data_IF_219960122001
#
_entry.id   IF_219960122001
#
_cell.length_a   1.000
_cell.length_b   1.000
_cell.length_c   1.000
_cell.angle_alpha   90.00
_cell.angle_beta   90.00
_cell.angle_gamma   90.00
#
_symmetry.space_group_name_H-M   'P 1'
#
loop_
_entity.id
_entity.type
_entity.pdbx_description
1 polymer ?
#
# COMPACT_ATOMS: atom_id res chain seq x y z
N UNK A 1 12.61 40.77 -14.41
CA UNK A 1 12.73 39.30 -14.34
C UNK A 1 12.76 38.54 -12.99
N UNK A 2 13.41 39.65 -11.38
CA UNK A 2 13.12 38.76 -10.39
C UNK A 2 11.44 38.62 -10.00
N UNK A 3 10.15 39.43 -10.26
CA UNK A 3 9.09 39.02 -10.33
C UNK A 3 8.65 38.09 -10.67
N UNK A 4 8.96 37.56 -11.76
CA UNK A 4 8.70 36.45 -12.60
C UNK A 4 9.11 34.77 -11.75
N UNK A 5 10.34 35.19 -11.16
CA UNK A 5 10.91 33.94 -10.44
C UNK A 5 10.35 33.71 -9.29
N UNK A 6 9.53 34.76 -8.21
CA UNK A 6 8.89 35.00 -6.98
C UNK A 6 7.51 34.19 -7.65
N UNK A 7 6.91 34.57 -8.30
CA UNK A 7 5.68 33.76 -8.39
C UNK A 7 5.98 32.50 -8.89
N UNK A 8 7.11 32.06 -9.63
CA UNK A 8 7.26 30.50 -9.74
C UNK A 8 7.65 29.71 -8.70
N UNK A 9 8.34 30.52 -7.78
CA UNK A 9 8.28 29.57 -5.95
C UNK A 9 7.13 29.63 -5.46
N UNK A 10 5.86 31.01 -5.82
CA UNK A 10 4.80 30.90 -4.78
C UNK A 10 4.28 29.77 -5.45
N UNK A 11 3.92 29.48 -6.76
CA UNK A 11 3.31 28.49 -7.48
C UNK A 11 3.79 27.43 -6.99
N UNK A 12 4.80 26.95 -6.84
CA UNK A 12 5.50 25.38 -6.81
C UNK A 12 5.27 25.06 -5.37
N UNK A 13 5.38 26.19 -4.44
CA UNK A 13 4.91 26.20 -2.85
C UNK A 13 3.25 25.68 -2.53
N UNK A 14 2.60 26.40 -3.45
CA UNK A 14 0.96 25.41 -3.38
C UNK A 14 0.75 24.45 -3.87
N UNK A 15 1.51 24.13 -5.19
CA UNK A 15 1.41 23.02 -5.89
C UNK A 15 1.76 21.71 -5.05
N UNK A 16 2.63 21.82 -4.43
CA UNK A 16 3.36 20.98 -3.08
C UNK A 16 2.00 20.53 -1.92
N UNK A 17 1.61 22.24 -1.69
CA UNK A 17 0.48 22.17 -0.60
C UNK A 17 -0.60 21.48 -0.85
N UNK A 18 -1.15 21.14 -2.24
CA UNK A 18 -2.39 20.43 -3.04
C UNK A 18 -2.03 19.27 -3.12
N UNK A 19 -1.13 19.11 -3.72
CA UNK A 19 -0.76 17.77 -3.37
C UNK A 19 -0.62 16.69 -2.23
N UNK A 20 -0.38 17.29 -1.17
CA UNK A 20 0.04 16.86 0.39
C UNK A 20 -1.33 16.92 1.11
N UNK A 21 -2.28 17.78 0.55
CA UNK A 21 -3.70 17.34 1.37
C UNK A 21 -4.54 16.85 0.12
N UNK A 22 -4.28 16.51 -0.91
CA UNK A 22 -4.98 15.24 -1.96
C UNK A 22 -4.46 14.31 -1.59
N UNK A 23 -3.14 13.79 -0.98
CA UNK A 23 -2.44 12.68 -0.22
C UNK A 23 -3.23 12.05 0.85
N UNK A 24 -3.38 13.30 1.50
CA UNK A 24 -4.04 13.23 3.16
C UNK A 24 -5.79 12.79 3.07
N UNK A 25 -6.70 13.82 2.30
CA UNK A 25 -7.54 13.50 1.56
C UNK A 25 -8.04 12.18 1.02
N UNK A 26 -7.30 11.45 0.33
CA UNK A 26 -6.96 9.87 -0.39
C UNK A 26 -6.75 9.11 0.76
N UNK A 27 -5.83 9.20 1.94
CA UNK A 27 -5.83 8.71 2.78
C UNK A 27 -6.47 7.88 3.54
N UNK A 28 -7.84 9.39 3.97
CA UNK A 28 -8.83 9.21 4.74
C UNK A 28 -10.15 8.23 4.11
N UNK A 29 -10.11 8.48 2.78
CA UNK A 29 -11.04 8.33 1.78
C UNK A 29 -11.23 6.50 1.92
N UNK A 30 -9.78 5.92 1.73
CA UNK A 30 -9.27 4.77 1.44
C UNK A 30 -9.45 4.17 2.78
N UNK A 31 -9.02 4.80 3.92
CA UNK A 31 -9.16 4.11 5.64
C UNK A 31 -10.50 3.51 5.43
N UNK A 32 -11.68 4.56 4.74
CA UNK A 32 -13.09 4.65 5.28
C UNK A 32 -13.17 3.20 4.33
N UNK A 33 -12.82 2.88 2.75
CA UNK A 33 -13.38 2.29 2.16
C UNK A 33 -12.78 0.88 2.94
N UNK A 34 -11.67 0.39 3.32
CA UNK A 34 -11.05 -0.79 3.54
C UNK A 34 -11.85 -0.91 4.96
N UNK A 35 -12.33 0.06 5.87
CA UNK A 35 -12.87 -0.31 7.71
C UNK A 35 -14.57 -1.14 6.83
N UNK A 36 -14.83 -0.05 6.12
CA UNK A 36 -16.31 -0.98 5.19
C UNK A 36 -16.32 -2.14 4.85
N UNK A 37 -14.86 -2.38 4.66
CA UNK A 37 -14.14 -3.43 3.66
C UNK A 37 -14.62 -4.87 4.62
N UNK A 38 -14.29 -4.45 5.86
CA UNK A 38 -13.92 -5.43 7.18
C UNK A 38 -14.77 -5.65 8.17
N UNK A 39 -15.84 -4.62 7.47
CA UNK A 39 -17.69 -4.77 8.38
C UNK A 39 -17.93 -6.48 7.77
N UNK A 40 -18.31 -6.98 8.64
CA UNK A 40 -18.60 -8.28 9.35
C UNK A 40 -17.58 -9.73 8.63
N UNK A 41 -16.35 -9.00 8.90
CA UNK A 41 -15.04 -10.17 9.33
C UNK A 41 -14.65 -10.12 10.84
N UNK A 42 -15.34 -9.36 11.72
CA UNK A 42 -15.48 -9.59 12.86
C UNK A 42 -16.42 -11.06 14.02
N UNK A 43 -15.59 -11.53 13.59
CA UNK A 43 -15.77 -12.74 14.69
C UNK A 43 -14.70 -13.10 15.36
N UNK A 44 -14.15 -12.77 16.75
CA UNK A 44 -13.65 -13.23 17.73
C UNK A 44 -14.25 -14.16 18.93
N UNK A 45 -14.62 -15.08 18.69
CA UNK A 45 -14.18 -16.31 20.20
C UNK A 45 -13.05 -15.85 20.68
N UNK A 46 -12.70 -15.92 21.95
CA UNK A 46 -11.34 -15.80 22.43
C UNK A 46 -11.34 -17.45 22.90
N UNK A 47 -10.22 -17.55 21.79
CA UNK A 47 -9.94 -19.09 21.51
C UNK A 47 -8.18 -19.33 22.64
N UNK A 48 -8.57 -19.23 23.98
CA UNK A 48 -7.48 -19.64 24.48
C UNK A 48 -6.83 -18.53 25.14
N UNK A 49 -6.19 -18.25 25.25
CA UNK A 49 -5.00 -17.14 26.14
C UNK A 49 -4.76 -15.54 24.80
N UNK A 50 -4.94 -15.76 23.36
CA UNK A 50 -5.14 -15.47 22.24
C UNK A 50 -5.98 -14.23 21.92
N UNK A 51 -5.23 -13.37 21.54
CA UNK A 51 -6.76 -12.48 20.73
C UNK A 51 -6.53 -12.87 19.26
N UNK A 52 -7.87 -12.73 18.52
CA UNK A 52 -7.61 -12.92 17.30
C UNK A 52 -8.47 -11.63 16.79
N UNK A 53 -7.88 -11.01 15.78
CA UNK A 53 -8.43 -10.08 15.17
C UNK A 53 -8.29 -10.19 13.61
N UNK A 54 -9.39 -9.77 12.89
CA UNK A 54 -9.43 -9.84 11.38
C UNK A 54 -9.76 -8.62 10.84
N UNK A 55 -9.78 -8.17 9.63
CA UNK A 55 -9.26 -6.91 9.16
C UNK A 55 -8.48 -6.95 7.44
N UNK A 56 -8.67 -5.75 6.99
CA UNK A 56 -8.51 -5.67 5.43
C UNK A 56 -6.91 -4.78 5.18
N UNK A 57 -5.83 -5.29 4.44
CA UNK A 57 -4.65 -4.71 4.46
C UNK A 57 -5.19 -3.52 3.63
N UNK A 58 -4.68 -2.30 3.81
CA UNK A 58 -4.38 -1.03 3.41
C UNK A 58 -3.57 -0.99 2.07
N UNK A 59 -2.72 -1.60 2.12
CA UNK A 59 -1.27 -0.99 1.91
C UNK A 59 0.20 -1.17 2.40
N UNK A 60 0.01 -1.35 3.64
CA UNK A 60 1.62 -1.09 4.59
C UNK A 60 0.59 -1.60 6.51
N UNK A 61 -0.42 -1.58 6.82
CA UNK A 61 -1.40 -2.18 8.13
C UNK A 61 -2.52 -2.65 7.49
N UNK A 62 -2.87 -3.09 8.73
CA UNK A 62 -4.25 -4.24 8.45
C UNK A 62 -5.16 -2.70 9.12
N UNK A 63 -6.41 -3.07 8.59
CA UNK A 63 -7.80 -1.81 9.22
C UNK A 63 -8.59 -2.96 9.52
N UNK A 64 -9.29 -3.38 10.88
CA UNK A 64 -10.23 -3.74 11.07
C UNK A 64 -11.65 -3.31 11.10
N UNK A 65 -12.61 -3.72 11.59
CA UNK A 65 -13.88 -3.39 11.49
C UNK A 65 -14.10 -1.72 11.90
N UNK A 66 -13.69 -1.19 13.43
CA UNK A 66 -13.69 -0.71 13.74
C UNK A 66 -12.38 0.36 13.67
N UNK A 67 -11.86 0.20 12.72
CA UNK A 67 -10.87 1.20 12.05
C UNK A 67 -9.49 1.16 12.59
N UNK A 68 -9.32 0.53 13.72
CA UNK A 68 -8.38 0.14 14.31
C UNK A 68 -6.92 -0.65 13.05
N UNK A 69 -5.80 0.04 13.49
CA UNK A 69 -4.63 0.08 12.70
C UNK A 69 -3.86 -1.12 13.23
N UNK A 70 -3.27 -2.13 12.45
CA UNK A 70 -1.85 -2.83 12.64
C UNK A 70 -0.89 -2.90 11.49
N UNK A 71 0.07 -2.21 11.85
CA UNK A 71 1.31 -2.21 11.31
C UNK A 71 1.51 -3.44 10.70
N UNK A 72 1.62 -3.82 9.42
CA UNK A 72 1.73 -5.64 8.86
C UNK A 72 3.19 -4.98 8.59
N UNK A 73 4.24 -6.39 8.95
CA UNK A 73 5.71 -6.28 9.11
C UNK A 73 5.84 -6.08 7.22
N UNK A 74 7.13 -5.44 6.47
CA UNK A 74 7.01 -4.75 5.08
C UNK A 74 7.59 -6.13 4.52
N UNK A 75 8.56 -7.13 5.29
CA UNK A 75 9.05 -8.42 4.87
C UNK A 75 7.85 -9.33 4.37
N UNK A 76 6.70 -9.42 5.21
CA UNK A 76 5.81 -10.29 5.69
C UNK A 76 4.89 -10.08 4.21
N UNK A 77 4.46 -8.78 4.17
CA UNK A 77 3.65 -8.05 2.59
C UNK A 77 4.55 -8.36 1.26
N UNK A 78 5.81 -7.85 1.35
CA UNK A 78 6.57 -8.30 -0.07
C UNK A 78 6.63 -9.58 0.07
N UNK A 79 6.77 -10.54 0.61
CA UNK A 79 7.10 -12.11 0.87
C UNK A 79 5.91 -12.73 -0.04
N UNK A 80 4.83 -12.08 0.65
CA UNK A 80 3.58 -12.93 0.60
C UNK A 80 2.59 -11.31 -0.97
N UNK A 81 3.32 -11.10 -1.08
CA UNK A 81 2.39 -10.04 -1.93
C UNK A 81 1.30 -9.29 -1.85
N UNK A 82 1.19 -9.15 -0.62
CA UNK A 82 0.13 -8.87 -0.44
C UNK A 82 -0.46 -7.24 -1.11
N UNK A 83 -1.63 -7.60 -1.62
CA UNK A 83 -2.70 -6.38 -2.11
C UNK A 83 -3.73 -5.39 -1.54
N UNK A 84 -3.72 -4.34 -1.27
CA UNK A 84 -4.56 -3.72 -0.93
C UNK A 84 -6.30 -4.00 -0.70
N UNK A 85 -7.05 -4.80 -0.04
CA UNK A 85 -8.33 -4.72 -0.12
C UNK A 85 -8.22 -6.61 0.67
N UNK A 86 -6.61 -7.28 0.62
CA UNK A 86 -6.65 -8.66 0.92
C UNK A 86 -6.92 -8.95 2.57
N UNK A 87 -8.22 -9.79 3.07
CA UNK A 87 -8.19 -10.16 4.13
C UNK A 87 -7.32 -10.83 5.37
N UNK A 88 -6.20 -10.04 6.12
CA UNK A 88 -5.57 -10.29 6.96
C UNK A 88 -6.44 -11.32 8.43
N UNK A 89 -6.02 -12.07 9.09
CA UNK A 89 -5.81 -12.90 10.21
C UNK A 89 -4.96 -12.14 10.36
N UNK A 90 -5.14 -11.62 12.26
CA UNK A 90 -3.84 -11.20 13.12
C UNK A 90 -3.99 -12.16 14.11
N UNK A 91 -3.11 -12.55 14.78
CA UNK A 91 -3.31 -13.37 16.15
C UNK A 91 -2.25 -12.65 17.20
N UNK A 92 -2.42 -12.38 18.39
CA UNK A 92 -1.79 -11.81 19.27
C UNK A 92 -2.13 -12.69 20.00
N UNK A 93 -0.15 -13.23 20.28
CA UNK A 93 0.14 -14.14 21.06
C UNK A 93 0.05 -13.67 23.02
N UNK A 94 -0.23 -14.28 24.10
CA UNK A 94 -0.18 -13.87 25.19
C UNK A 94 0.95 -12.97 25.36
N UNK A 95 2.52 -13.00 24.86
CA UNK A 95 3.62 -12.31 25.33
C UNK A 95 3.65 -10.87 24.09
N UNK A 96 2.64 -10.91 23.67
CA UNK A 96 2.38 -9.43 22.75
C UNK A 96 2.41 -9.62 21.28
N UNK A 97 2.97 -11.09 21.27
CA UNK A 97 3.80 -11.12 19.53
C UNK A 97 2.90 -11.08 18.25
N UNK A 98 2.84 -10.51 17.29
CA UNK A 98 2.06 -10.43 16.68
C UNK A 98 2.12 -10.98 15.29
N UNK A 99 1.49 -11.85 14.98
CA UNK A 99 1.57 -12.80 13.46
C UNK A 99 0.52 -13.00 12.66
N UNK A 100 0.78 -12.42 11.79
CA UNK A 100 -0.37 -12.01 10.70
C UNK A 100 -0.38 -13.36 9.82
N UNK A 101 -1.55 -13.54 8.93
CA UNK A 101 -1.93 -14.43 7.98
C UNK A 101 -2.93 -14.27 7.13
N UNK A 102 -2.42 -14.45 5.97
CA UNK A 102 -3.36 -14.05 4.73
C UNK A 102 -4.79 -14.91 4.64
N UNK A 103 -5.92 -14.86 4.86
CA UNK A 103 -7.21 -15.91 4.80
C UNK A 103 -8.27 -15.24 4.07
N UNK A 104 -7.68 -14.34 3.04
CA UNK A 104 -8.92 -13.99 1.82
C UNK A 104 -7.98 -13.29 1.17
N UNK A 105 -7.30 -13.67 -0.62
CA UNK A 105 -6.92 -12.78 -1.17
C UNK A 105 -7.82 -12.02 -2.18
N UNK A 106 -8.21 -10.46 -2.07
CA UNK A 106 -8.49 -10.05 -3.21
C UNK A 106 -8.82 -10.31 -4.83
N UNK A 107 -9.89 -10.22 -5.44
CA UNK A 107 -9.59 -10.19 -6.84
C UNK A 107 -8.50 -9.26 -7.57
N UNK A 108 -7.42 -9.65 -7.94
CA UNK A 108 -6.30 -8.70 -8.54
C UNK A 108 -6.18 -8.66 -10.15
N UNK A 109 -5.53 -7.74 -10.81
CA UNK A 109 -4.58 -7.99 -12.20
C UNK A 109 -3.72 -7.39 -11.71
N UNK A 110 -2.92 -7.86 -12.57
CA UNK A 110 -1.16 -7.36 -13.26
C UNK A 110 -1.10 -6.36 -14.20
N UNK A 111 0.01 -5.72 -13.85
CA UNK A 111 -0.02 -4.80 -14.76
C UNK A 111 1.26 -4.30 -14.84
N UNK A 112 2.11 -4.00 -16.10
CA UNK A 112 3.45 -3.79 -16.29
C UNK A 112 3.57 -1.92 -15.65
N UNK A 113 4.50 -1.17 -15.26
CA UNK A 113 4.97 -0.19 -14.96
C UNK A 113 6.44 0.22 -14.88
N UNK A 114 6.60 1.59 -14.93
CA UNK A 114 7.68 1.90 -14.81
C UNK A 114 8.51 2.30 -12.72
N UNK A 115 8.99 1.74 -12.48
CA UNK A 115 9.37 2.04 -11.18
C UNK A 115 10.14 3.64 -11.20
N UNK A 116 9.87 4.56 -10.57
CA UNK A 116 10.75 5.75 -9.96
C UNK A 116 10.49 5.77 -8.30
N UNK A 117 11.56 6.14 -8.18
CA UNK A 117 12.20 6.87 -6.81
C UNK A 117 11.60 8.11 -6.42
N UNK A 118 11.11 8.62 -5.24
CA UNK A 118 10.95 10.15 -5.30
C UNK A 118 11.44 10.02 -3.50
N UNK A 119 12.46 10.70 -3.34
CA UNK A 119 13.28 10.73 -1.83
C UNK A 119 12.73 9.06 -1.25
N UNK A 120 12.72 8.92 -0.60
CA UNK A 120 12.95 8.12 0.35
C UNK A 120 12.21 6.63 -0.56
N UNK A 121 10.79 6.97 -0.92
CA UNK A 121 9.32 6.41 -1.58
C UNK A 121 9.95 5.73 -3.12
N UNK A 122 9.63 4.86 -3.14
CA UNK A 122 9.28 4.11 -4.28
C UNK A 122 7.99 3.91 -4.70
N UNK A 123 7.43 4.14 -6.28
CA UNK A 123 6.36 4.88 -6.93
C UNK A 123 6.34 3.67 -7.88
N UNK A 124 5.41 2.65 -8.66
CA UNK A 124 5.72 2.17 -10.26
C UNK A 124 4.51 3.09 -10.95
N UNK A 125 4.85 3.65 -12.01
CA UNK A 125 4.23 4.54 -12.97
C UNK A 125 3.17 3.50 -13.86
N UNK A 126 2.13 3.31 -13.51
CA UNK A 126 1.65 2.20 -14.94
C UNK A 126 0.17 2.66 -14.81
N UNK A 127 -0.54 2.67 -16.21
CA UNK A 127 -1.98 2.97 -16.56
C UNK A 127 -2.20 3.99 -16.19
N UNK A 128 -1.83 5.04 -16.36
CA UNK A 128 -1.81 6.41 -15.92
C UNK A 128 -1.90 7.08 -14.58
N UNK A 129 -1.71 5.89 -13.49
CA UNK A 129 -1.31 5.96 -12.11
C UNK A 129 -0.27 5.85 -11.56
N UNK A 130 -0.20 6.42 -10.17
CA UNK A 130 1.31 6.08 -9.43
C UNK A 130 0.49 4.76 -8.52
N UNK A 131 1.46 4.31 -8.26
CA UNK A 131 1.07 2.98 -7.17
C UNK A 131 2.51 2.95 -6.07
N UNK A 132 2.22 3.30 -4.48
CA UNK A 132 3.49 3.20 -3.47
C UNK A 132 3.75 1.79 -3.54
N UNK A 133 4.64 1.54 -3.59
CA UNK A 133 5.31 0.26 -3.86
C UNK A 133 6.30 0.28 -2.40
N UNK A 134 6.20 -1.03 -1.25
CA UNK A 134 7.11 -1.22 -0.07
C UNK A 134 8.81 -1.76 -0.78
N UNK A 135 9.26 -0.55 0.05
CA UNK A 135 10.91 -0.62 -0.28
C UNK A 135 11.64 -1.65 0.18
N UNK A 136 10.93 -3.24 0.86
CA UNK A 136 11.06 -4.54 1.14
C UNK A 136 10.95 -5.31 0.09
N UNK A 137 9.98 -4.73 -0.59
CA UNK A 137 10.11 -4.96 -2.23
C UNK A 137 10.66 -4.64 -3.26
N UNK A 138 11.67 -3.86 -3.35
CA UNK A 138 12.14 -3.51 -4.43
C UNK A 138 13.24 -3.82 -4.02
N UNK A 139 13.86 -4.19 -3.13
CA UNK A 139 15.10 -4.67 -2.21
C UNK A 139 15.32 -6.24 -2.71
N UNK A 140 14.30 -7.20 -2.48
CA UNK A 140 13.98 -8.17 -2.78
C UNK A 140 14.25 -8.19 -4.17
N UNK A 141 13.76 -7.81 -4.99
CA UNK A 141 13.63 -7.72 -6.78
C UNK A 141 15.03 -7.26 -6.92
N UNK A 142 15.98 -6.80 -6.69
CA UNK A 142 17.02 -6.08 -6.60
C UNK A 142 16.53 -4.48 -7.55
N UNK A 143 15.30 -4.10 -7.86
CA UNK A 143 14.72 -3.18 -8.60
C UNK A 143 15.56 -2.10 -8.54
N UNK A 144 15.45 -1.22 -9.59
CA UNK A 144 16.06 0.00 -9.69
C UNK A 144 15.26 1.26 -10.36
N UNK A 145 15.69 2.74 -10.26
CA UNK A 145 14.84 3.20 -10.55
C UNK A 145 14.87 3.25 -11.98
N UNK A 146 13.75 3.59 -12.75
CA UNK A 146 13.65 3.62 -14.26
C UNK A 146 13.44 1.92 -14.64
N UNK A 147 13.77 1.07 -14.06
CA UNK A 147 13.18 -0.69 -14.35
C UNK A 147 11.99 -0.64 -14.83
N UNK A 148 11.60 -1.62 -15.79
CA UNK A 148 9.80 -1.80 -15.84
C UNK A 148 9.29 -2.91 -14.75
N UNK A 149 8.63 -3.14 -13.93
CA UNK A 149 7.92 -3.60 -13.27
C UNK A 149 6.58 -4.44 -13.40
N UNK A 150 6.38 -5.50 -13.47
CA UNK A 150 5.34 -6.55 -12.99
C UNK A 150 4.63 -5.48 -11.50
N UNK A 151 3.50 -5.22 -11.44
CA UNK A 151 2.72 -4.82 -10.11
C UNK A 151 1.35 -6.25 -10.55
N UNK A 152 1.02 -6.21 -8.93
CA UNK A 152 -0.26 -6.25 -8.44
C UNK A 152 -1.16 -5.52 -8.25
N UNK A 153 -2.52 -5.11 -8.09
CA UNK A 153 -3.08 -4.35 -8.23
C UNK A 153 -4.54 -4.94 -7.98
N UNK A 154 -5.79 -4.47 -7.21
CA UNK A 154 -7.08 -4.66 -7.07
C UNK A 154 -7.48 -4.91 -8.10
N UNK A 155 -8.17 -5.82 -8.80
CA UNK A 155 -8.70 -5.90 -10.11
C UNK A 155 -10.01 -4.75 -9.80
N UNK A 156 -10.60 -4.48 -8.92
CA UNK A 156 -11.87 -3.49 -8.95
C UNK A 156 -11.36 -2.57 -7.77
N UNK A 157 -12.04 -1.25 -7.61
CA UNK A 157 -11.98 -0.45 -6.58
C UNK A 157 -10.38 0.33 -7.02
N UNK A 158 -9.98 1.57 -6.15
CA UNK A 158 -8.79 1.91 -6.54
C UNK A 158 -8.15 1.48 -5.31
N UNK A 159 -6.79 1.80 -5.23
CA UNK A 159 -5.90 2.03 -4.74
C UNK A 159 -4.86 2.88 -4.58
N UNK A 160 -3.95 2.97 -3.71
CA UNK A 160 -2.57 3.77 -4.05
C UNK A 160 -1.23 2.59 -3.53
N UNK A 161 -1.57 1.33 -3.14
CA UNK A 161 -0.42 0.41 -3.04
C UNK A 161 -0.36 -0.53 -4.21
N UNK A 162 0.40 -1.00 -4.54
CA UNK A 162 0.67 -2.22 -5.46
C UNK A 162 1.77 -3.40 -4.99
N UNK A 163 1.63 -4.33 -4.78
CA UNK A 163 2.82 -5.27 -4.72
C UNK A 163 3.16 -5.64 -5.95
N UNK A 164 4.76 -5.95 -5.89
CA UNK A 164 5.68 -5.62 -7.07
C UNK A 164 5.69 -7.11 -7.30
N UNK A 165 5.74 -8.25 -8.52
CA UNK A 165 5.16 -9.20 -8.83
C UNK A 165 6.97 -9.48 -9.41
N UNK A 166 7.09 -8.85 -10.03
CA UNK A 166 8.19 -9.41 -10.87
C UNK A 166 9.58 -7.81 -11.23
N UNK A 167 10.47 -8.03 -11.63
CA UNK A 167 11.16 -7.10 -12.30
C UNK A 167 11.62 -7.42 -13.44
N UNK A 168 11.62 -6.57 -14.09
CA UNK A 168 11.74 -7.06 -15.55
C UNK A 168 13.18 -6.63 -16.55
N UNK A 169 13.48 -5.41 -15.65
CA UNK A 169 14.57 -4.50 -16.18
C UNK A 169 14.60 -3.58 -16.79
N UNK A 170 15.47 -2.76 -17.13
CA UNK A 170 15.11 -1.62 -17.96
C UNK A 170 14.94 -2.01 -19.50
N UNK A 171 13.55 -1.34 -19.73
CA UNK A 171 13.19 -0.98 -21.36
C UNK A 171 14.04 -1.23 -21.77
N UNK A 172 14.87 -2.13 -23.02
CA UNK A 172 15.68 -1.89 -23.81
C UNK A 172 14.76 -1.55 -24.61
N UNK A 173 13.99 -0.30 -24.88
CA UNK A 173 13.56 0.47 -26.43
C UNK A 173 14.47 1.83 -26.79
#
# INVERSE_FOLDING_TARGET
>A
MQTSDKKLKELKHLLDEVENKLAAAKRILFEQVYQEQADGLDISPVIGPNTIVEGVFDGEEMINSKGKKYPVPANYASKSKLVAGDKLKLTISADGTFIFKQIGPIDRKKIIGKLNQTGERFQVNASGKKYNVLQASVTYFHAKDGDEITVIVPKTGESHWAAIENCLGKSTK
#
